data_IF_512856653308
#
_entry.id   IF_512856653308
#
_cell.length_a   1.000
_cell.length_b   1.000
_cell.length_c   1.000
_cell.angle_alpha   90.00
_cell.angle_beta   90.00
_cell.angle_gamma   90.00
#
_symmetry.space_group_name_H-M   'P 1'
#
loop_
_entity.id
_entity.type
_entity.pdbx_description
1 polymer ?
#
# COMPACT_ATOMS: atom_id res chain seq x y z
N UNK A 1 16.74 -9.12 -30.11
CA UNK A 1 15.41 -8.41 -29.61
C UNK A 1 16.14 -7.64 -28.05
N UNK A 2 15.84 -6.65 -28.46
CA UNK A 2 15.50 -5.60 -27.21
C UNK A 2 15.54 -6.06 -26.39
N UNK A 3 15.69 -6.18 -24.98
CA UNK A 3 15.61 -6.91 -23.91
C UNK A 3 14.81 -5.56 -23.32
N UNK A 4 13.63 -5.51 -22.77
CA UNK A 4 12.81 -4.52 -23.06
C UNK A 4 13.20 -4.61 -21.15
N UNK A 5 13.13 -3.62 -20.35
CA UNK A 5 13.59 -3.27 -19.08
C UNK A 5 12.05 -3.54 -18.80
N UNK A 6 12.01 -4.59 -17.67
CA UNK A 6 11.07 -5.11 -16.56
C UNK A 6 9.74 -3.13 -16.09
N UNK A 7 10.88 -2.67 -15.63
CA UNK A 7 10.49 -1.16 -14.91
C UNK A 7 10.48 -0.17 -15.92
N UNK A 8 10.83 -0.23 -17.05
CA UNK A 8 10.42 0.39 -17.69
C UNK A 8 8.87 0.16 -18.52
N UNK A 9 8.70 -1.04 -19.05
CA UNK A 9 7.99 -1.56 -19.34
C UNK A 9 6.39 -1.30 -18.29
N UNK A 10 6.78 -1.68 -16.93
CA UNK A 10 6.07 -1.36 -15.65
C UNK A 10 5.54 -0.19 -15.38
N UNK A 11 6.13 0.71 -15.69
CA UNK A 11 6.06 2.00 -15.65
C UNK A 11 5.23 2.89 -16.97
N UNK A 12 5.74 2.74 -17.88
CA UNK A 12 5.28 3.34 -19.19
C UNK A 12 3.59 2.52 -19.51
N UNK A 13 3.79 1.25 -19.22
CA UNK A 13 2.56 0.33 -20.00
C UNK A 13 1.54 0.29 -18.94
N UNK A 14 1.62 0.29 -17.27
CA UNK A 14 0.97 0.51 -16.31
C UNK A 14 0.83 1.07 -15.40
N UNK A 15 1.38 2.13 -14.75
CA UNK A 15 1.29 3.24 -14.18
C UNK A 15 1.48 4.76 -14.78
N UNK A 16 1.52 4.68 -16.24
CA UNK A 16 1.78 5.55 -16.69
C UNK A 16 0.22 5.85 -17.61
N UNK A 17 -0.40 4.68 -17.71
CA UNK A 17 -1.81 4.35 -18.32
C UNK A 17 -2.98 5.03 -17.88
N UNK A 18 -3.17 6.32 -18.71
CA UNK A 18 -4.46 7.18 -17.78
C UNK A 18 -6.15 6.06 -16.75
N UNK A 19 -5.79 5.05 -17.79
CA UNK A 19 -7.40 4.39 -16.98
C UNK A 19 -6.57 3.16 -15.70
N UNK A 20 -5.26 2.56 -15.99
CA UNK A 20 -5.11 1.37 -14.90
C UNK A 20 -4.74 2.13 -13.80
N UNK A 21 -3.33 2.99 -14.54
CA UNK A 21 -2.44 4.11 -13.36
C UNK A 21 -2.81 4.28 -11.89
N UNK A 22 -3.95 5.21 -12.00
CA UNK A 22 -4.29 5.83 -11.23
C UNK A 22 -4.93 4.48 -9.97
N UNK A 23 -5.83 3.63 -10.85
CA UNK A 23 -6.31 2.47 -10.41
C UNK A 23 -5.10 0.86 -9.55
N UNK A 24 -4.18 0.61 -10.13
CA UNK A 24 -2.75 0.55 -9.81
C UNK A 24 -2.54 0.63 -8.48
N UNK A 25 -2.13 2.58 -8.62
CA UNK A 25 -1.61 3.50 -7.25
C UNK A 25 -2.14 3.10 -6.28
N UNK A 26 -3.47 3.41 -6.45
CA UNK A 26 -4.61 2.93 -5.20
C UNK A 26 -4.51 1.91 -4.66
N UNK A 27 -4.25 0.71 -5.62
CA UNK A 27 -4.29 -0.97 -4.77
C UNK A 27 -3.40 -0.71 -4.31
N UNK A 28 -2.09 -0.32 -5.15
CA UNK A 28 -1.02 -0.82 -3.85
C UNK A 28 -1.22 -0.19 -2.92
N UNK A 29 -1.46 1.39 -2.67
CA UNK A 29 -1.72 2.03 -1.04
C UNK A 29 -2.57 0.97 -0.29
N UNK A 30 -3.80 0.65 -0.89
CA UNK A 30 -4.63 -0.49 -0.38
C UNK A 30 -4.18 -1.34 0.28
N UNK A 31 -3.22 -2.14 -0.55
CA UNK A 31 -2.54 -3.82 0.17
C UNK A 31 -1.69 -3.25 1.32
N UNK A 32 -0.85 -1.75 1.39
CA UNK A 32 0.31 -1.28 2.42
C UNK A 32 -0.95 -0.79 3.86
N UNK A 33 -1.64 0.16 3.51
CA UNK A 33 -2.39 1.04 4.54
C UNK A 33 -3.88 0.85 4.75
N UNK A 34 -4.62 -0.20 3.83
CA UNK A 34 -5.91 -0.83 4.10
C UNK A 34 -7.02 0.15 4.02
N UNK A 35 -6.56 0.88 3.45
CA UNK A 35 -7.13 2.33 3.32
C UNK A 35 -7.86 2.17 1.11
N UNK A 36 -8.63 2.48 1.02
CA UNK A 36 -9.36 2.90 -0.46
C UNK A 36 -9.38 4.37 -0.29
N UNK A 37 -8.51 4.81 -1.42
CA UNK A 37 -8.99 6.75 -1.10
C UNK A 37 -9.58 6.72 -2.63
N UNK A 38 -10.45 7.27 -2.44
CA UNK A 38 -11.51 8.15 -3.81
C UNK A 38 -10.26 8.50 -4.51
N UNK A 39 -10.51 8.29 -6.09
CA UNK A 39 -10.27 8.11 -7.19
C UNK A 39 -9.90 9.57 -7.62
N UNK A 40 -9.12 10.18 -8.14
CA UNK A 40 -8.95 11.62 -8.77
C UNK A 40 -9.99 12.09 -9.95
N UNK A 41 -10.73 13.36 -9.40
CA UNK A 41 -11.81 13.86 -9.92
C UNK A 41 -11.87 13.49 -11.80
N UNK A 42 -10.52 14.06 -12.30
CA UNK A 42 -10.45 13.55 -13.53
C UNK A 42 -10.66 12.37 -14.24
N UNK A 43 -10.58 11.31 -13.44
CA UNK A 43 -10.40 10.06 -14.34
C UNK A 43 -11.43 9.73 -13.86
N UNK A 44 -12.38 10.16 -12.47
CA UNK A 44 -13.86 9.66 -12.15
C UNK A 44 -14.65 10.29 -13.48
N UNK A 45 -14.52 11.41 -13.73
CA UNK A 45 -15.67 12.06 -14.37
C UNK A 45 -15.26 10.94 -16.19
N UNK A 46 -14.17 10.24 -16.05
CA UNK A 46 -13.99 9.33 -17.93
C UNK A 46 -14.52 8.22 -17.49
N UNK A 47 -14.22 7.63 -16.73
CA UNK A 47 -14.21 6.01 -16.04
C UNK A 47 -15.20 5.79 -15.42
N UNK A 48 -15.69 6.07 -13.89
CA UNK A 48 -16.53 5.63 -12.79
C UNK A 48 -17.58 6.60 -12.82
N UNK A 49 -18.99 6.66 -12.27
CA UNK A 49 -20.08 7.09 -11.86
C UNK A 49 -20.32 6.07 -10.63
N UNK A 50 -19.76 6.15 -10.04
CA UNK A 50 -20.35 5.21 -8.67
C UNK A 50 -19.93 5.80 -7.27
N UNK A 51 -20.91 5.95 -6.80
CA UNK A 51 -20.82 6.12 -5.01
C UNK A 51 -20.05 5.58 -3.96
N UNK A 52 -19.51 4.21 -4.36
CA UNK A 52 -18.87 3.54 -3.37
C UNK A 52 -17.45 3.82 -3.73
N UNK A 53 -17.05 4.53 -4.91
CA UNK A 53 -15.97 5.21 -4.94
C UNK A 53 -15.49 6.34 -3.70
N UNK A 54 -15.37 6.23 -2.27
CA UNK A 54 -15.25 6.70 -1.71
C UNK A 54 -13.85 6.64 -0.49
N UNK A 55 -13.18 7.33 0.11
CA UNK A 55 -11.96 7.09 0.95
C UNK A 55 -12.66 6.66 2.27
N UNK A 56 -12.06 5.67 2.09
CA UNK A 56 -12.27 4.54 3.43
C UNK A 56 -11.60 3.70 4.04
N UNK A 57 -11.43 3.36 4.87
CA UNK A 57 -11.08 1.69 5.47
C UNK A 57 -11.57 1.07 5.03
N UNK A 58 -11.18 -0.18 4.42
CA UNK A 58 -12.02 -1.34 3.51
C UNK A 58 -12.55 -2.24 4.45
N UNK A 59 -11.39 -2.84 5.32
CA UNK A 59 -11.91 -3.04 7.01
C UNK A 59 -11.13 -3.06 7.93
N UNK A 60 -11.64 -3.65 9.52
CA UNK A 60 -11.13 -3.71 10.12
C UNK A 60 -9.77 -4.84 9.98
N UNK A 61 -9.99 -5.63 9.23
CA UNK A 61 -8.69 -6.88 8.87
C UNK A 61 -7.80 -6.11 7.77
N UNK A 62 -8.59 -5.56 6.92
CA UNK A 62 -7.17 -4.53 6.21
C UNK A 62 -6.72 -3.56 7.06
N UNK A 63 -6.63 -3.20 8.24
CA UNK A 63 -5.78 -1.97 8.79
C UNK A 63 -5.15 -2.39 9.36
N UNK A 64 -6.01 -4.20 10.33
CA UNK A 64 -4.93 -4.47 11.19
C UNK A 64 -3.46 -5.49 10.12
N UNK A 65 -4.03 -5.97 9.27
CA UNK A 65 -2.86 -6.48 8.22
C UNK A 65 -2.53 -5.47 7.15
N UNK A 66 -2.40 -4.33 7.46
CA UNK A 66 -1.66 -3.89 5.98
C UNK A 66 -0.38 -4.15 6.14
N UNK A 67 0.44 -4.23 5.37
CA UNK A 67 1.88 -4.88 4.95
C UNK A 67 2.59 -3.37 5.00
N UNK A 68 2.43 -1.99 5.82
CA UNK A 68 2.96 -0.66 6.18
C UNK A 68 2.98 -1.59 7.38
N UNK A 69 2.67 -2.45 8.78
CA UNK A 69 3.40 -2.88 9.25
C UNK A 69 4.36 -3.98 9.29
N UNK A 70 4.42 -4.71 8.61
CA UNK A 70 5.56 -5.52 8.24
C UNK A 70 7.12 -4.62 7.81
N UNK A 71 6.15 -3.48 7.01
CA UNK A 71 7.74 -2.71 6.28
C UNK A 71 8.29 -1.92 7.20
N UNK A 72 7.67 -1.76 8.25
CA UNK A 72 8.12 -0.49 9.19
C UNK A 72 8.34 -1.44 10.32
N UNK A 73 8.27 -2.67 10.24
CA UNK A 73 8.61 -3.78 11.86
C UNK A 73 8.18 -3.12 12.96
N UNK A 74 6.74 -2.91 12.58
CA UNK A 74 5.77 -2.05 13.73
C UNK A 74 4.58 -2.96 13.74
N UNK A 75 2.96 -2.47 14.62
CA UNK A 75 2.01 -3.07 14.38
C UNK A 75 1.23 -1.94 14.62
N UNK A 76 -0.32 -2.26 13.97
CA UNK A 76 -1.18 -1.20 14.33
C UNK A 76 -1.69 -1.26 15.63
N UNK A 77 -2.50 0.60 15.67
CA UNK A 77 -2.41 1.32 16.84
C UNK A 77 -3.41 0.69 16.85
N UNK A 78 -4.00 0.44 18.64
CA UNK A 78 -5.10 0.07 18.74
C UNK A 78 -5.90 -1.46 18.44
N UNK A 79 -4.97 -2.25 17.85
CA UNK A 79 -5.08 -3.94 17.87
C UNK A 79 -3.65 -4.14 17.99
N UNK A 80 -3.14 -5.26 18.32
CA UNK A 80 -1.94 -6.07 18.66
C UNK A 80 -0.65 -5.84 19.31
N UNK A 81 -1.69 -4.83 20.39
CA UNK A 81 -0.31 -3.84 21.62
C UNK A 81 0.95 -4.82 21.68
N UNK A 82 2.01 -4.31 22.06
CA UNK A 82 2.75 -4.55 22.44
C UNK A 82 3.15 -4.98 23.56
N UNK A 83 4.01 -5.45 24.32
CA UNK A 83 3.85 -5.66 25.93
C UNK A 83 4.26 -4.92 26.30
N UNK A 84 4.63 -4.50 27.88
CA UNK A 84 5.17 -3.15 28.65
C UNK A 84 6.20 -3.52 28.41
N UNK A 85 7.19 -1.98 28.30
CA UNK A 85 8.21 -2.05 28.28
C UNK A 85 8.79 -1.92 26.78
N UNK A 86 8.31 -2.23 25.36
CA UNK A 86 8.58 -2.33 24.63
C UNK A 86 9.17 -0.84 23.61
N UNK A 87 8.88 -0.03 24.13
CA UNK A 87 9.56 1.31 24.16
C UNK A 87 10.80 1.84 24.87
N UNK A 88 11.10 0.66 25.81
CA UNK A 88 12.42 0.93 26.85
C UNK A 88 13.72 0.95 25.52
N UNK A 89 13.70 -0.20 24.99
CA UNK A 89 14.98 -0.19 24.17
C UNK A 89 15.46 0.46 22.80
N UNK A 90 16.08 0.86 22.61
CA UNK A 90 16.43 1.82 21.12
C UNK A 90 15.86 0.65 19.99
N UNK A 91 15.38 0.94 19.02
CA UNK A 91 14.77 0.39 17.99
C UNK A 91 15.84 -0.27 16.95
N UNK A 92 16.06 -1.52 16.94
CA UNK A 92 17.20 -2.29 16.49
C UNK A 92 17.39 -1.33 14.49
N UNK A 93 19.03 -1.84 14.90
CA UNK A 93 19.03 -1.72 13.07
C UNK A 93 19.04 -3.18 12.61
N UNK A 94 17.95 -3.36 11.39
CA UNK A 94 18.18 -4.95 10.92
C UNK A 94 19.12 -4.97 10.34
N UNK A 95 19.97 -6.27 10.53
CA UNK A 95 21.18 -6.66 10.11
C UNK A 95 21.21 -7.52 8.89
N UNK A 96 21.97 -6.65 8.15
CA UNK A 96 21.95 -7.92 6.91
C UNK A 96 22.31 -9.30 7.01
N UNK A 97 21.49 -9.94 7.25
CA UNK A 97 21.66 -11.57 6.86
C UNK A 97 20.62 -12.42 7.46
N UNK A 98 19.66 -12.89 6.24
CA UNK A 98 18.59 -13.84 6.83
C UNK A 98 19.48 -15.15 6.29
N UNK A 99 20.58 -15.75 7.22
CA UNK A 99 21.15 -16.92 7.45
C UNK A 99 19.82 -18.04 7.59
N UNK A 100 19.07 -18.78 6.56
CA UNK A 100 18.84 -20.06 6.58
C UNK A 100 17.78 -19.54 5.10
#
# INVERSE_FOLDING_TARGET
IEKIDFDDFFRDALLDDPKLGPVAKNLTKMWYLGNWEQMPANWREQYVTSSLDATKVVSADAYREGLVWLALDAHPMGAKPMGYGTWGEKPGFWPETRDE
#
